data_IF_800942544037
#
_entry.id   IF_800942544037
#
_cell.length_a   1.000
_cell.length_b   1.000
_cell.length_c   1.000
_cell.angle_alpha   90.00
_cell.angle_beta   90.00
_cell.angle_gamma   90.00
#
_symmetry.space_group_name_H-M   'P 1'
#
loop_
_entity.id
_entity.type
_entity.pdbx_description
1 polymer ?
#
# COMPACT_ATOMS: atom_id res chain seq x y z
N UNK A 1 18.69 24.43 9.84
CA UNK A 1 19.40 23.34 10.35
C UNK A 1 18.14 22.76 10.81
N UNK A 2 17.98 21.52 10.47
CA UNK A 2 16.94 20.35 11.29
C UNK A 2 17.66 20.44 12.89
N UNK A 3 16.69 20.60 13.80
CA UNK A 3 16.91 20.50 15.07
C UNK A 3 17.14 18.69 15.37
N UNK A 4 17.88 18.10 16.11
CA UNK A 4 18.07 16.59 15.81
C UNK A 4 17.51 16.09 16.71
N UNK A 5 17.03 17.13 17.95
CA UNK A 5 15.74 16.67 19.52
C UNK A 5 14.46 16.79 18.73
N UNK A 6 14.25 17.47 17.79
CA UNK A 6 12.82 16.91 17.56
C UNK A 6 12.18 16.12 16.39
N UNK A 7 12.98 15.47 15.99
CA UNK A 7 13.06 14.00 15.30
C UNK A 7 12.87 13.15 15.89
N UNK A 8 13.26 13.07 17.23
CA UNK A 8 13.43 11.79 17.99
C UNK A 8 12.14 11.80 19.07
N UNK A 9 11.69 13.03 19.49
CA UNK A 9 10.16 13.33 19.85
C UNK A 9 9.11 12.61 18.87
N UNK A 10 8.86 13.15 17.59
CA UNK A 10 8.22 12.61 16.21
C UNK A 10 7.76 11.24 16.41
N UNK A 11 9.10 10.75 16.27
CA UNK A 11 9.27 9.06 16.29
C UNK A 11 9.38 8.58 17.12
N UNK A 12 9.41 8.88 18.91
CA UNK A 12 8.70 8.21 20.13
C UNK A 12 7.01 8.31 20.11
N UNK A 13 6.98 9.96 20.01
CA UNK A 13 5.23 9.71 19.70
C UNK A 13 4.74 8.90 18.88
N UNK A 14 5.12 8.81 17.53
CA UNK A 14 4.43 7.93 16.12
C UNK A 14 4.53 6.74 17.18
N UNK A 15 5.50 6.16 17.72
CA UNK A 15 5.19 4.62 18.06
C UNK A 15 4.71 4.28 19.46
N UNK A 16 4.48 5.72 20.39
CA UNK A 16 3.59 5.36 21.31
C UNK A 16 2.22 5.65 20.82
N UNK A 17 2.01 6.27 19.91
CA UNK A 17 0.29 6.15 18.92
C UNK A 17 -0.06 4.91 18.49
N UNK A 18 0.86 4.17 18.10
CA UNK A 18 0.91 3.25 17.03
C UNK A 18 0.77 1.83 18.06
N UNK A 19 1.56 2.06 18.99
CA UNK A 19 1.15 0.60 20.56
C UNK A 19 -0.01 1.00 21.05
N UNK A 20 -0.57 2.69 21.20
CA UNK A 20 -1.99 2.72 22.09
C UNK A 20 -3.21 1.98 20.52
N UNK A 21 -2.89 2.62 19.40
CA UNK A 21 -3.94 1.85 18.84
C UNK A 21 -3.99 0.78 18.23
N UNK A 22 -2.76 -0.37 18.51
CA UNK A 22 -2.48 -1.90 18.79
C UNK A 22 -3.41 -2.16 19.49
N UNK A 23 -3.36 -1.81 20.99
CA UNK A 23 -3.99 -2.40 22.25
C UNK A 23 -5.25 -1.97 21.95
N UNK A 24 -5.95 -0.79 21.47
CA UNK A 24 -7.25 -0.23 21.22
C UNK A 24 -7.86 -1.45 20.66
N UNK A 25 -6.96 -1.16 19.37
CA UNK A 25 -7.64 -2.48 18.23
C UNK A 25 -8.47 -3.93 18.76
N UNK A 26 -6.87 -4.68 20.05
CA UNK A 26 -7.40 -5.70 20.08
C UNK A 26 -7.97 -5.98 21.14
N UNK A 27 -8.46 -4.62 21.87
CA UNK A 27 -9.64 -4.75 22.83
C UNK A 27 -10.46 -4.24 23.18
N UNK A 28 -10.55 -3.42 21.68
CA UNK A 28 -12.39 -2.74 21.39
C UNK A 28 -12.96 -3.26 20.31
N UNK A 29 -13.90 -3.62 19.88
CA UNK A 29 -14.39 -4.29 18.79
C UNK A 29 -16.42 -4.32 19.09
N UNK A 30 -16.80 -4.82 17.95
CA UNK A 30 -18.42 -5.27 17.88
C UNK A 30 -18.43 -6.58 18.68
N UNK A 31 -17.78 -7.35 18.29
CA UNK A 31 -17.80 -8.52 19.11
C UNK A 31 -17.24 -8.81 20.13
N UNK A 32 -17.67 -10.06 21.55
CA UNK A 32 -17.27 -10.06 22.31
C UNK A 32 -15.54 -10.33 22.70
N UNK A 33 -14.76 -9.95 23.75
CA UNK A 33 -13.47 -9.98 23.98
C UNK A 33 -13.12 -11.19 24.49
N UNK A 34 -13.94 -12.20 23.70
CA UNK A 34 -13.27 -13.83 23.67
C UNK A 34 -12.12 -13.92 23.16
N UNK A 35 -11.10 -15.13 23.78
CA UNK A 35 -9.56 -15.39 23.51
C UNK A 35 -9.79 -15.60 22.05
N UNK A 36 -10.73 -16.80 21.63
CA UNK A 36 -10.97 -16.73 20.41
C UNK A 36 -11.23 -16.01 19.21
N UNK A 37 -11.66 -14.45 19.65
CA UNK A 37 -11.96 -13.82 19.00
C UNK A 37 -10.56 -13.05 18.62
N UNK A 38 -9.93 -12.64 19.81
CA UNK A 38 -8.68 -11.90 19.48
C UNK A 38 -7.64 -12.89 19.22
N UNK A 39 -7.15 -13.91 18.97
CA UNK A 39 -6.70 -14.35 18.81
C UNK A 39 -6.77 -15.10 17.07
N UNK A 40 -8.16 -15.46 16.94
CA UNK A 40 -8.16 -15.78 15.35
C UNK A 40 -8.93 -15.01 14.58
N UNK A 41 -9.29 -13.84 14.99
CA UNK A 41 -10.05 -12.65 13.95
C UNK A 41 -9.30 -11.06 14.33
N UNK A 42 -8.92 -10.82 15.43
CA UNK A 42 -8.21 -9.43 16.04
C UNK A 42 -6.76 -9.27 15.45
N UNK A 43 -5.87 -10.05 15.86
CA UNK A 43 -4.76 -9.88 16.24
C UNK A 43 -4.11 -10.00 14.32
N UNK A 44 -4.98 -11.46 13.72
CA UNK A 44 -4.11 -11.34 12.48
C UNK A 44 -4.41 -10.01 11.99
N UNK A 45 -5.62 -9.45 11.93
CA UNK A 45 -6.44 -8.52 10.78
C UNK A 45 -5.83 -7.28 11.74
N UNK A 46 -4.45 -7.06 12.71
CA UNK A 46 -4.02 -6.30 13.36
C UNK A 46 -2.80 -6.02 12.81
N UNK A 47 -2.20 -7.03 12.86
CA UNK A 47 -0.68 -7.64 12.03
C UNK A 47 -0.39 -7.30 10.42
N UNK A 48 -1.69 -7.78 10.04
CA UNK A 48 -2.03 -7.37 8.28
C UNK A 48 -2.29 -5.94 8.03
N UNK A 49 -2.80 -5.28 9.46
CA UNK A 49 -3.04 -3.76 9.25
C UNK A 49 -1.62 -2.88 8.93
N UNK A 50 -0.88 -3.49 10.34
CA UNK A 50 0.44 -3.45 10.49
C UNK A 50 1.31 -3.08 9.45
N UNK A 51 1.84 -4.63 9.16
CA UNK A 51 2.61 -4.59 7.48
C UNK A 51 2.02 -4.11 6.79
N UNK A 52 0.74 -3.63 6.00
CA UNK A 52 0.40 -2.93 4.90
C UNK A 52 0.96 -1.57 5.11
N UNK A 53 0.23 -0.79 6.18
CA UNK A 53 0.92 0.66 6.69
C UNK A 53 2.74 0.43 6.97
N UNK A 54 3.66 -0.63 7.57
CA UNK A 54 4.75 -0.18 7.47
C UNK A 54 5.46 -0.32 5.30
N UNK A 55 4.42 -1.28 5.45
CA UNK A 55 4.67 -1.59 3.31
C UNK A 55 4.77 -0.59 2.11
N UNK A 56 3.47 0.57 3.20
CA UNK A 56 2.82 1.50 2.06
C UNK A 56 4.09 2.78 2.67
N UNK A 57 4.91 2.77 3.65
CA UNK A 57 5.14 3.69 4.12
C UNK A 57 6.74 3.63 3.79
N UNK A 58 7.15 2.55 3.52
CA UNK A 58 8.32 2.33 3.26
C UNK A 58 8.38 2.31 1.91
N UNK A 59 7.78 2.15 0.88
CA UNK A 59 7.36 2.56 -0.61
C UNK A 59 7.31 4.08 -0.64
N UNK A 60 6.38 5.05 -0.53
CA UNK A 60 6.64 6.27 -0.16
C UNK A 60 7.43 6.62 -0.16
N UNK A 61 8.14 6.64 1.26
CA UNK A 61 9.76 7.24 1.27
C UNK A 61 10.42 6.73 -0.13
N UNK A 62 10.75 5.26 -0.26
CA UNK A 62 11.63 4.95 -1.88
C UNK A 62 11.08 5.81 -2.56
N UNK A 63 10.02 5.80 -3.01
CA UNK A 63 9.35 7.03 -4.37
C UNK A 63 9.89 8.33 -4.19
N UNK A 64 9.59 8.92 -2.76
CA UNK A 64 9.54 10.14 -2.58
C UNK A 64 11.42 10.51 -2.55
N UNK A 65 12.11 9.35 -2.96
CA UNK A 65 13.45 9.67 -2.78
C UNK A 65 13.67 9.78 -4.00
N UNK A 66 13.54 8.59 -4.56
CA UNK A 66 13.70 8.23 -6.47
C UNK A 66 13.08 9.33 -7.08
N UNK A 67 12.19 10.06 -6.90
CA UNK A 67 11.77 10.95 -7.42
C UNK A 67 11.94 12.75 -7.22
N UNK A 68 12.58 12.62 -6.31
CA UNK A 68 13.00 13.55 -5.57
C UNK A 68 11.96 14.83 -5.23
N UNK A 69 10.59 13.75 -5.31
CA UNK A 69 9.18 15.01 -5.10
C UNK A 69 8.36 14.27 -4.38
N UNK A 70 8.30 14.91 -2.63
CA UNK A 70 7.43 14.90 -1.69
C UNK A 70 6.20 14.80 -1.73
N UNK A 71 5.40 14.83 -3.07
CA UNK A 71 3.86 14.51 -3.47
C UNK A 71 4.18 13.24 -4.10
N UNK A 72 5.21 12.25 -4.26
CA UNK A 72 5.13 11.09 -4.85
C UNK A 72 4.42 10.07 -4.34
N UNK A 73 3.43 9.63 -4.37
CA UNK A 73 2.56 8.72 -3.89
C UNK A 73 2.78 7.34 -4.43
N UNK A 74 2.78 6.30 -3.64
CA UNK A 74 2.36 4.81 -4.00
C UNK A 74 1.17 4.50 -4.98
N UNK A 75 -0.01 5.05 -4.46
CA UNK A 75 -1.01 4.93 -4.62
C UNK A 75 -1.04 5.78 -6.08
N UNK A 76 -0.79 6.35 -6.39
CA UNK A 76 -0.63 7.49 -8.21
C UNK A 76 -0.08 6.76 -9.21
N UNK A 77 0.73 5.96 -8.89
CA UNK A 77 1.41 4.93 -9.67
C UNK A 77 1.00 4.04 -10.36
N UNK A 78 -0.70 3.62 -9.72
CA UNK A 78 -0.95 2.56 -10.52
C UNK A 78 -1.27 1.39 -10.00
N UNK A 79 -0.06 1.19 -8.98
CA UNK A 79 0.11 0.02 -8.52
C UNK A 79 -1.07 -0.63 -7.93
N UNK A 80 -1.91 0.19 -6.95
CA UNK A 80 -3.66 -0.29 -6.88
C UNK A 80 -4.41 -0.28 -7.66
N UNK A 81 -4.62 -0.01 -8.34
CA UNK A 81 -5.37 -0.30 -10.05
C UNK A 81 -5.08 -1.86 -10.59
N UNK A 82 -3.80 -1.68 -10.96
CA UNK A 82 -3.00 -3.23 -11.22
C UNK A 82 -3.48 -4.19 -10.15
N UNK A 83 -3.45 -4.17 -9.35
CA UNK A 83 -4.04 -5.30 -8.12
C UNK A 83 -4.89 -5.27 -7.81
N UNK A 84 -6.19 -4.22 -7.85
CA UNK A 84 -7.89 -4.51 -8.15
C UNK A 84 -8.11 -4.99 -9.31
N UNK A 85 -7.66 -4.47 -10.22
CA UNK A 85 -7.76 -5.66 -11.62
C UNK A 85 -7.12 -6.87 -11.68
N UNK A 86 -6.19 -7.12 -11.04
CA UNK A 86 -5.86 -8.57 -10.69
C UNK A 86 -6.97 -9.23 -10.08
N UNK A 87 -7.19 -8.82 -8.73
CA UNK A 87 -8.27 -9.32 -7.92
C UNK A 87 -9.41 -10.00 -8.45
N UNK A 88 -10.05 -9.41 -9.39
CA UNK A 88 -11.30 -8.90 -10.63
C UNK A 88 -10.54 -10.10 -11.41
N UNK A 89 -9.45 -10.33 -12.54
CA UNK A 89 -9.39 -11.29 -13.24
C UNK A 89 -8.94 -12.76 -12.44
N UNK A 90 -8.16 -12.85 -11.53
CA UNK A 90 -8.12 -13.88 -10.52
C UNK A 90 -9.68 -14.82 -10.30
N UNK A 91 -10.46 -14.01 -9.78
CA UNK A 91 -11.83 -14.18 -9.11
C UNK A 91 -12.80 -14.67 -10.67
N UNK A 92 -12.57 -13.74 -11.78
CA UNK A 92 -13.11 -14.29 -13.11
C UNK A 92 -12.76 -15.66 -13.99
N UNK A 93 -11.73 -16.10 -13.21
CA UNK A 93 -10.76 -17.16 -13.51
C UNK A 93 -11.45 -18.58 -12.63
N UNK A 94 -11.85 -18.34 -11.58
CA UNK A 94 -12.28 -19.03 -10.95
C UNK A 94 -11.68 -19.36 -9.91
N UNK A 95 -10.79 -18.56 -9.44
CA UNK A 95 -10.04 -18.79 -8.23
C UNK A 95 -10.65 -18.07 -6.66
N UNK A 96 -11.22 -18.59 -5.56
CA UNK A 96 -11.31 -18.09 -4.11
C UNK A 96 -10.77 -16.94 -3.95
N UNK A 97 -11.65 -16.25 -3.82
CA UNK A 97 -11.44 -14.72 -3.54
C UNK A 97 -10.04 -14.63 -2.32
N UNK A 98 -10.28 -15.41 -1.29
CA UNK A 98 -9.14 -15.81 -0.44
C UNK A 98 -8.04 -16.81 -0.57
N UNK A 99 -7.47 -16.71 -1.50
CA UNK A 99 -6.56 -17.89 -1.78
C UNK A 99 -5.45 -17.02 -2.23
N UNK A 100 -4.24 -17.52 -2.10
CA UNK A 100 -2.55 -17.20 -2.60
C UNK A 100 -3.13 -17.43 -3.73
N UNK A 101 -3.85 -17.86 -4.90
CA UNK A 101 -4.10 -17.49 -5.93
C UNK A 101 -4.37 -15.68 -6.61
N UNK A 102 -5.41 -15.28 -6.13
CA UNK A 102 -5.82 -14.18 -6.03
C UNK A 102 -4.63 -13.38 -5.49
N UNK A 103 -4.13 -13.19 -4.72
CA UNK A 103 -3.37 -12.45 -3.96
C UNK A 103 -1.82 -12.55 -5.13
N UNK A 104 -1.51 -13.63 -5.96
CA UNK A 104 -0.64 -13.98 -6.73
C UNK A 104 -0.52 -12.93 -8.00
N UNK A 105 -1.89 -13.43 -8.40
CA UNK A 105 -2.29 -12.67 -9.74
C UNK A 105 -2.37 -11.32 -9.62
N UNK A 106 -3.23 -10.55 -8.44
CA UNK A 106 -2.75 -8.88 -7.90
C UNK A 106 -1.34 -8.29 -7.87
N UNK A 107 -0.42 -9.15 -7.19
CA UNK A 107 0.69 -8.94 -7.31
C UNK A 107 1.24 -8.95 -8.71
N UNK A 108 1.36 -9.75 -10.02
CA UNK A 108 1.68 -9.76 -10.99
C UNK A 108 1.51 -8.60 -11.88
N UNK A 109 -0.11 -8.18 -11.55
CA UNK A 109 -0.98 -7.63 -12.31
C UNK A 109 -0.24 -6.11 -11.85
N UNK A 110 -0.27 -5.78 -10.24
CA UNK A 110 0.01 -4.64 -10.12
C UNK A 110 1.64 -4.60 -10.40
N UNK A 111 2.53 -5.51 -10.58
CA UNK A 111 3.89 -5.43 -10.81
C UNK A 111 3.96 -4.78 -12.34
N UNK A 112 3.10 -5.24 -12.98
CA UNK A 112 2.44 -5.06 -14.46
C UNK A 112 2.52 -3.45 -14.81
N UNK A 113 1.49 -3.15 -14.18
CA UNK A 113 1.16 -1.63 -14.31
C UNK A 113 1.89 -0.66 -14.08
N UNK A 114 2.98 -1.13 -12.85
CA UNK A 114 4.20 -0.25 -12.13
C UNK A 114 5.33 -0.07 -13.27
N UNK A 115 5.40 -1.64 -14.10
CA UNK A 115 6.40 -1.31 -15.45
C UNK A 115 6.14 -0.57 -16.44
N UNK A 116 4.58 -0.79 -17.04
CA UNK A 116 4.39 0.22 -18.20
C UNK A 116 3.96 1.54 -17.64
N UNK A 117 3.80 1.94 -16.71
CA UNK A 117 3.87 3.38 -16.21
C UNK A 117 5.13 3.93 -16.27
N UNK A 118 6.28 3.12 -15.59
CA UNK A 118 8.05 3.22 -15.76
C UNK A 118 8.53 3.36 -16.91
N UNK A 119 7.76 2.58 -17.57
CA UNK A 119 8.10 2.66 -19.24
C UNK A 119 7.46 3.19 -20.11
N UNK A 120 6.09 3.91 -19.60
CA UNK A 120 5.91 5.44 -20.76
C UNK A 120 6.65 6.62 -20.17
N UNK A 121 6.87 6.64 -18.86
CA UNK A 121 7.31 7.94 -18.40
C UNK A 121 8.99 8.02 -18.66
N UNK A 122 9.56 7.27 -19.25
CA UNK A 122 10.95 7.27 -19.83
C UNK A 122 10.91 8.32 -21.06
N UNK A 123 11.23 8.91 -21.00
CA UNK A 123 12.11 10.25 -21.92
C UNK A 123 13.38 10.40 -21.94
N UNK A 124 14.41 9.95 -23.12
CA UNK A 124 15.94 10.34 -23.16
C UNK A 124 16.47 9.83 -21.91
N UNK A 125 15.91 8.05 -21.67
CA UNK A 125 17.16 7.57 -20.59
C UNK A 125 17.25 8.13 -19.28
N UNK A 126 16.00 8.87 -18.94
CA UNK A 126 15.44 9.74 -17.70
C UNK A 126 13.85 9.88 -17.27
N UNK A 127 13.54 9.52 -16.05
CA UNK A 127 12.19 9.16 -15.80
C UNK A 127 11.57 10.73 -15.44
N UNK A 128 10.59 10.86 -16.13
CA UNK A 128 10.02 12.47 -15.99
C UNK A 128 9.12 12.20 -15.07
N UNK A 129 9.09 12.89 -13.48
CA UNK A 129 7.88 12.56 -12.47
C UNK A 129 6.63 13.07 -13.21
N UNK A 130 6.57 14.22 -13.75
CA UNK A 130 5.46 14.72 -14.19
C UNK A 130 4.42 13.52 -14.98
N UNK A 131 5.32 12.44 -15.92
CA UNK A 131 4.64 11.76 -17.10
C UNK A 131 4.51 10.30 -15.98
N UNK A 132 5.17 10.30 -14.76
CA UNK A 132 4.81 9.20 -13.84
C UNK A 132 3.70 9.16 -13.46
N UNK A 133 3.24 10.38 -13.11
CA UNK A 133 1.96 10.99 -12.49
C UNK A 133 1.18 10.95 -13.17
N UNK A 134 0.57 11.42 -14.23
CA UNK A 134 -0.23 11.18 -15.09
C UNK A 134 -0.57 10.18 -15.77
N UNK A 135 0.24 9.25 -16.25
CA UNK A 135 0.44 7.77 -17.02
C UNK A 135 -0.20 6.79 -15.39
N UNK A 136 0.40 7.03 -14.53
CA UNK A 136 -0.16 6.30 -13.16
C UNK A 136 -1.84 6.90 -12.83
N UNK A 137 -2.11 7.94 -12.91
CA UNK A 137 -3.66 8.06 -12.80
C UNK A 137 -4.61 7.63 -14.09
N UNK A 138 -3.88 7.95 -15.15
CA UNK A 138 -4.79 7.03 -16.18
C UNK A 138 -5.31 5.87 -16.26
N UNK A 139 -4.08 4.95 -15.33
CA UNK A 139 -3.94 3.65 -15.32
C UNK A 139 -5.07 3.23 -14.06
N UNK A 140 -4.87 4.33 -13.39
CA UNK A 140 -5.93 4.22 -11.87
C UNK A 140 -7.25 4.07 -12.62
N UNK A 141 -7.52 5.46 -13.72
CA UNK A 141 -8.69 6.01 -13.85
C UNK A 141 -9.23 4.35 -14.53
N UNK A 142 -8.17 4.21 -15.48
CA UNK A 142 -8.89 2.70 -16.27
C UNK A 142 -9.30 1.31 -15.84
N UNK A 143 -8.24 0.87 -14.58
CA UNK A 143 -8.66 0.50 -13.72
C UNK A 143 -9.63 0.11 -12.76
N UNK A 144 -10.58 1.25 -12.15
CA UNK A 144 -11.29 1.74 -12.34
C UNK A 144 -12.74 1.55 -12.71
N UNK A 145 -12.46 1.73 -14.02
CA UNK A 145 -13.66 1.41 -14.70
C UNK A 145 -13.86 0.20 -15.50
N UNK A 146 -12.99 -0.77 -15.25
CA UNK A 146 -13.25 -2.32 -15.52
C UNK A 146 -13.70 -3.34 -14.59
#
# INVERSE_FOLDING_TARGET
MKNPGRSWIVGIALFITLSVLIAVSLNFGAASTDSVVIWNIRLPRTVAATLVGVGLASAGVLLQGSLRNPLADPALVGVSAGAALGAVLGAAIGLPFNSIGVTSVAVVTSSIAMAFVLWVSRSNGRIEVVTVLLSGIAVSAFGAAA
#
